data_IF_775199936468
#
_entry.id   IF_775199936468
#
_cell.length_a   1.000
_cell.length_b   1.000
_cell.length_c   1.000
_cell.angle_alpha   90.00
_cell.angle_beta   90.00
_cell.angle_gamma   90.00
#
_symmetry.space_group_name_H-M   'P 1'
#
loop_
_entity.id
_entity.type
_entity.pdbx_description
1 polymer ?
#
# COMPACT_ATOMS: atom_id res chain seq x y z
N UNK A 1 2.16 -59.28 -18.98
CA UNK A 1 2.54 -59.27 -17.36
C UNK A 1 3.94 -59.31 -17.30
N UNK A 2 3.74 -57.74 -16.52
CA UNK A 2 4.92 -57.29 -15.62
C UNK A 2 6.65 -57.34 -16.23
N UNK A 3 7.09 -56.49 -15.54
CA UNK A 3 7.44 -55.31 -14.94
C UNK A 3 8.74 -54.14 -15.17
N UNK A 4 8.63 -52.85 -15.43
CA UNK A 4 9.45 -52.24 -15.53
C UNK A 4 11.09 -52.67 -14.17
N UNK A 5 12.25 -52.03 -15.33
CA UNK A 5 13.07 -51.58 -14.54
C UNK A 5 13.67 -50.46 -15.49
N UNK A 6 13.58 -49.26 -15.34
CA UNK A 6 15.06 -48.35 -15.48
C UNK A 6 16.04 -48.90 -14.71
N UNK A 7 17.53 -49.33 -14.80
CA UNK A 7 18.47 -48.47 -14.00
C UNK A 7 19.58 -48.09 -15.56
N UNK A 8 19.82 -46.71 -15.02
CA UNK A 8 20.68 -46.15 -15.81
C UNK A 8 22.09 -46.85 -15.90
N UNK A 9 22.81 -47.42 -17.04
CA UNK A 9 24.48 -48.43 -16.89
C UNK A 9 25.05 -47.61 -17.83
N UNK A 10 25.82 -46.44 -17.93
CA UNK A 10 26.84 -46.35 -18.68
C UNK A 10 27.51 -47.41 -18.65
N UNK A 11 27.81 -48.21 -19.80
CA UNK A 11 29.37 -49.19 -20.20
C UNK A 11 29.26 -48.63 -21.71
N UNK A 12 30.61 -48.26 -22.07
CA UNK A 12 31.69 -48.51 -23.10
C UNK A 12 31.09 -47.28 -24.42
N UNK A 13 32.22 -46.58 -24.64
CA UNK A 13 32.55 -45.32 -25.22
C UNK A 13 33.49 -46.63 -26.28
N UNK A 14 33.65 -46.81 -27.46
CA UNK A 14 34.78 -47.28 -28.18
C UNK A 14 34.38 -45.66 -29.13
N UNK A 15 35.76 -44.86 -29.88
CA UNK A 15 36.15 -43.84 -29.93
C UNK A 15 35.60 -44.04 -31.55
N UNK A 16 34.21 -43.46 -31.53
CA UNK A 16 33.56 -43.13 -32.85
C UNK A 16 33.28 -41.42 -32.58
N UNK A 17 34.42 -40.29 -33.14
CA UNK A 17 34.32 -39.55 -33.01
C UNK A 17 32.49 -38.89 -33.86
N UNK A 18 32.33 -39.34 -34.56
CA UNK A 18 30.35 -38.87 -35.11
C UNK A 18 29.66 -38.96 -33.84
N UNK A 19 29.81 -39.79 -33.19
CA UNK A 19 28.76 -40.07 -31.92
C UNK A 19 29.16 -38.94 -30.93
N UNK A 20 30.38 -39.06 -30.50
CA UNK A 20 30.56 -37.22 -29.89
C UNK A 20 30.45 -36.05 -30.15
N UNK A 21 30.29 -35.76 -31.75
CA UNK A 21 30.21 -34.47 -32.26
C UNK A 21 28.47 -34.36 -32.31
N UNK A 22 27.63 -35.88 -32.67
CA UNK A 22 26.29 -35.75 -32.15
C UNK A 22 25.77 -35.79 -30.99
N UNK A 23 26.57 -36.29 -29.98
CA UNK A 23 26.09 -36.09 -28.50
C UNK A 23 26.52 -34.88 -28.25
N UNK A 24 27.29 -34.30 -28.52
CA UNK A 24 28.05 -32.84 -28.49
C UNK A 24 26.74 -31.75 -28.69
N UNK A 25 26.54 -32.47 -30.16
CA UNK A 25 25.02 -31.50 -30.48
C UNK A 25 23.74 -31.65 -30.18
N UNK A 26 23.36 -32.77 -29.74
CA UNK A 26 22.12 -33.24 -29.11
C UNK A 26 22.09 -34.50 -27.86
N UNK A 27 22.90 -34.02 -26.58
CA UNK A 27 22.77 -34.71 -25.60
C UNK A 27 21.47 -35.07 -24.73
N UNK A 28 20.40 -34.83 -25.39
CA UNK A 28 18.60 -35.58 -24.86
C UNK A 28 18.23 -36.55 -25.74
N UNK A 29 19.13 -37.16 -26.24
CA UNK A 29 18.30 -38.38 -27.28
C UNK A 29 18.70 -39.65 -26.06
N UNK A 30 17.32 -40.38 -25.98
CA UNK A 30 17.86 -42.08 -25.53
C UNK A 30 18.08 -42.75 -27.07
N UNK A 31 19.01 -43.05 -26.58
CA UNK A 31 19.46 -44.30 -27.98
C UNK A 31 18.94 -45.17 -27.97
N UNK A 32 18.22 -45.75 -28.94
CA UNK A 32 17.23 -46.83 -28.36
C UNK A 32 18.75 -48.24 -29.67
N UNK A 33 19.83 -48.83 -28.56
CA UNK A 33 20.53 -49.37 -29.27
C UNK A 33 19.76 -50.73 -29.94
N UNK A 34 19.46 -50.70 -31.42
CA UNK A 34 19.33 -51.90 -32.03
C UNK A 34 20.66 -52.87 -32.06
N UNK A 35 20.75 -53.92 -31.46
CA UNK A 35 21.76 -54.33 -31.04
C UNK A 35 22.38 -54.67 -32.23
N UNK A 36 24.10 -53.84 -32.18
CA UNK A 36 25.29 -54.02 -33.26
C UNK A 36 25.19 -53.53 -34.51
N UNK A 37 26.59 -52.65 -34.23
CA UNK A 37 26.99 -51.97 -35.76
C UNK A 37 26.64 -50.56 -35.40
N UNK A 38 27.79 -49.47 -35.19
CA UNK A 38 28.08 -48.42 -35.20
C UNK A 38 28.96 -47.90 -36.52
N UNK A 39 28.79 -47.83 -37.62
CA UNK A 39 29.48 -47.49 -38.67
C UNK A 39 30.51 -46.63 -38.59
N UNK A 40 31.72 -46.52 -38.51
CA UNK A 40 33.10 -45.91 -38.26
C UNK A 40 33.10 -44.50 -40.08
N UNK A 41 32.15 -44.61 -40.32
CA UNK A 41 32.26 -43.80 -41.77
C UNK A 41 31.96 -42.22 -41.35
N UNK A 42 33.11 -41.23 -42.58
CA UNK A 42 32.49 -40.06 -42.40
C UNK A 42 31.31 -39.01 -42.88
N UNK A 43 31.17 -40.10 -43.39
CA UNK A 43 29.62 -39.70 -44.67
C UNK A 43 28.43 -39.73 -44.25
N UNK A 44 27.59 -38.98 -43.67
CA UNK A 44 26.24 -39.32 -42.96
C UNK A 44 24.98 -38.53 -43.23
N UNK A 45 24.19 -38.97 -43.91
CA UNK A 45 22.64 -38.30 -43.98
C UNK A 45 22.03 -37.59 -43.06
N UNK A 46 21.48 -36.95 -42.70
CA UNK A 46 21.00 -36.66 -41.41
C UNK A 46 19.46 -36.18 -41.28
N UNK A 47 18.42 -36.67 -40.72
CA UNK A 47 17.29 -36.49 -40.79
C UNK A 47 16.60 -36.39 -39.39
N UNK A 48 15.46 -35.10 -39.11
CA UNK A 48 14.65 -35.01 -38.02
C UNK A 48 13.47 -34.87 -38.10
N UNK A 49 12.98 -36.10 -37.60
CA UNK A 49 11.31 -36.33 -37.43
C UNK A 49 11.12 -35.40 -35.82
N UNK A 50 10.64 -34.07 -36.08
CA UNK A 50 10.34 -33.17 -35.02
C UNK A 50 9.33 -33.61 -33.95
N UNK A 51 9.80 -33.66 -32.49
CA UNK A 51 9.09 -33.94 -31.20
C UNK A 51 8.23 -33.02 -31.19
N UNK A 52 6.54 -32.90 -30.82
CA UNK A 52 5.63 -32.30 -30.20
C UNK A 52 5.24 -32.18 -28.39
N UNK A 53 4.41 -31.55 -28.44
CA UNK A 53 3.05 -32.04 -27.59
C UNK A 53 2.62 -33.69 -27.51
N UNK A 54 2.35 -34.07 -28.66
CA UNK A 54 1.70 -35.47 -29.04
C UNK A 54 2.31 -36.39 -29.13
N UNK A 55 3.47 -36.33 -30.06
CA UNK A 55 4.30 -37.58 -30.50
C UNK A 55 5.95 -36.97 -29.89
N UNK A 56 6.52 -38.12 -30.17
CA UNK A 56 7.81 -38.18 -29.64
C UNK A 56 8.36 -38.34 -31.11
N UNK A 57 9.62 -37.37 -30.98
CA UNK A 57 10.42 -37.37 -32.83
C UNK A 57 11.52 -38.61 -32.68
N UNK A 58 12.36 -37.92 -33.66
CA UNK A 58 13.55 -38.99 -34.20
C UNK A 58 14.18 -38.65 -34.85
N UNK A 59 15.54 -38.16 -34.44
CA UNK A 59 16.96 -38.16 -35.40
C UNK A 59 17.44 -39.55 -35.48
N UNK A 60 17.26 -39.46 -36.62
CA UNK A 60 17.63 -40.69 -38.06
C UNK A 60 18.99 -40.08 -38.55
N UNK A 61 20.16 -41.14 -38.47
CA UNK A 61 21.55 -40.84 -38.91
C UNK A 61 21.38 -42.14 -40.03
N UNK A 62 21.89 -41.77 -41.16
CA UNK A 62 22.04 -42.84 -42.35
C UNK A 62 23.33 -42.98 -42.83
N UNK A 63 24.34 -44.05 -43.15
CA UNK A 63 25.49 -43.40 -43.36
C UNK A 63 25.59 -43.83 -44.52
N UNK A 64 26.12 -42.74 -45.31
CA UNK A 64 25.86 -43.09 -46.95
C UNK A 64 27.19 -43.90 -47.57
N UNK A 65 27.70 -44.49 -46.68
CA UNK A 65 28.69 -45.87 -46.88
C UNK A 65 28.14 -46.73 -46.84
N UNK A 66 27.59 -46.93 -45.90
CA UNK A 66 26.83 -48.82 -45.78
C UNK A 66 25.45 -49.11 -45.86
N UNK A 67 24.64 -47.82 -45.71
CA UNK A 67 23.16 -47.62 -45.65
C UNK A 67 22.31 -47.81 -44.24
N UNK A 68 23.57 -48.43 -43.46
CA UNK A 68 23.04 -48.14 -41.72
C UNK A 68 22.29 -47.28 -41.47
N UNK A 69 21.33 -47.36 -40.48
CA UNK A 69 20.48 -46.58 -39.90
C UNK A 69 20.39 -46.24 -38.64
N UNK A 70 20.99 -45.13 -37.98
CA UNK A 70 20.50 -44.93 -36.21
C UNK A 70 19.78 -44.18 -36.08
N UNK A 71 18.61 -44.48 -35.17
CA UNK A 71 17.31 -43.65 -34.32
C UNK A 71 17.26 -43.48 -33.31
N UNK A 72 17.78 -42.09 -32.98
CA UNK A 72 17.89 -41.75 -31.56
C UNK A 72 16.37 -41.24 -31.20
N UNK A 73 15.44 -41.55 -30.34
CA UNK A 73 14.32 -41.15 -29.71
C UNK A 73 14.50 -39.79 -28.93
N UNK A 74 13.58 -38.37 -29.73
CA UNK A 74 13.54 -37.32 -28.91
C UNK A 74 11.98 -37.59 -28.24
N UNK A 75 11.99 -37.61 -26.92
CA UNK A 75 10.80 -37.72 -25.84
C UNK A 75 9.95 -36.60 -26.20
N UNK A 76 8.32 -36.50 -26.32
CA UNK A 76 7.74 -35.30 -26.25
C UNK A 76 7.70 -34.69 -25.70
N UNK A 77 7.05 -33.50 -25.41
CA UNK A 77 6.90 -32.58 -24.42
C UNK A 77 5.71 -32.49 -23.59
N UNK A 78 6.16 -32.88 -22.38
CA UNK A 78 5.01 -33.44 -22.00
C UNK A 78 4.09 -32.04 -21.02
N UNK A 79 4.86 -30.94 -20.62
CA UNK A 79 4.12 -30.07 -19.77
C UNK A 79 5.32 -28.80 -19.27
N UNK A 80 5.20 -27.65 -19.49
CA UNK A 80 5.54 -26.48 -18.91
C UNK A 80 5.11 -26.52 -17.64
N UNK A 81 6.06 -26.32 -16.27
CA UNK A 81 6.07 -26.09 -15.04
C UNK A 81 6.48 -24.58 -14.72
N UNK A 82 5.68 -24.16 -14.12
CA UNK A 82 6.52 -22.39 -13.22
C UNK A 82 6.39 -23.02 -11.66
N UNK A 83 7.63 -21.94 -11.34
CA UNK A 83 7.93 -22.25 -10.05
C UNK A 83 7.05 -21.50 -8.75
N UNK A 84 6.31 -20.31 -9.76
CA UNK A 84 5.88 -19.27 -8.97
C UNK A 84 4.73 -18.88 -10.08
N UNK A 85 3.68 -18.65 -9.61
CA UNK A 85 2.21 -18.39 -11.15
C UNK A 85 1.71 -16.74 -10.56
N UNK A 86 2.16 -16.59 -9.21
CA UNK A 86 1.25 -15.44 -8.70
C UNK A 86 2.34 -14.21 -8.53
N UNK A 87 2.45 -13.44 -9.18
CA UNK A 87 3.44 -12.16 -8.33
C UNK A 87 2.69 -10.89 -7.63
N UNK A 88 3.28 -10.14 -7.24
CA UNK A 88 2.84 -9.17 -6.17
C UNK A 88 3.75 -8.02 -7.44
N UNK A 89 2.39 -6.40 -7.49
CA UNK A 89 2.58 -5.77 -8.47
C UNK A 89 4.32 -5.03 -7.61
N UNK A 90 4.93 -4.52 -8.28
CA UNK A 90 6.35 -4.19 -7.49
C UNK A 90 6.65 -2.95 -8.94
N UNK A 91 6.63 -1.57 -8.16
CA UNK A 91 6.76 -0.40 -9.13
C UNK A 91 7.13 -0.28 -10.21
N UNK A 92 7.69 -0.24 -11.21
CA UNK A 92 8.39 0.02 -12.44
C UNK A 92 9.29 -1.66 -12.64
N UNK A 93 8.93 -2.58 -12.14
CA UNK A 93 9.71 -3.95 -12.31
C UNK A 93 8.82 -4.84 -13.18
N UNK A 94 9.48 -5.39 -14.16
CA UNK A 94 9.30 -6.10 -14.89
C UNK A 94 9.08 -7.54 -13.69
N UNK A 95 8.12 -8.39 -13.83
CA UNK A 95 8.22 -9.73 -13.31
C UNK A 95 8.04 -10.91 -14.01
N UNK A 96 8.63 -12.33 -14.64
CA UNK A 96 8.27 -13.06 -15.01
C UNK A 96 8.45 -14.70 -14.53
N UNK A 97 7.88 -15.35 -14.08
CA UNK A 97 7.80 -15.81 -14.05
C UNK A 97 8.93 -17.68 -14.77
N UNK A 98 9.54 -18.17 -13.94
CA UNK A 98 10.79 -19.11 -14.34
C UNK A 98 10.18 -20.04 -14.70
N UNK A 99 10.31 -20.80 -16.08
CA UNK A 99 9.93 -21.66 -16.64
C UNK A 99 10.53 -22.84 -16.62
N UNK A 100 10.60 -23.93 -16.55
CA UNK A 100 10.78 -25.30 -17.32
C UNK A 100 10.42 -25.83 -17.92
N UNK A 101 10.48 -26.91 -18.92
CA UNK A 101 9.98 -27.70 -19.82
C UNK A 101 9.84 -29.08 -19.33
N UNK A 102 9.49 -30.03 -19.41
CA UNK A 102 9.35 -31.30 -18.88
C UNK A 102 9.05 -32.46 -20.12
N UNK A 103 9.47 -33.29 -20.37
CA UNK A 103 9.75 -34.38 -21.44
C UNK A 103 9.33 -35.13 -21.02
N UNK A 104 8.34 -35.81 -21.70
CA UNK A 104 7.26 -37.28 -21.31
C UNK A 104 8.48 -38.40 -20.23
N UNK A 105 9.64 -38.44 -20.72
CA UNK A 105 10.95 -39.13 -19.93
C UNK A 105 10.79 -38.78 -18.30
N UNK A 106 10.51 -37.44 -18.49
CA UNK A 106 10.29 -36.59 -16.96
C UNK A 106 11.86 -35.72 -16.60
N UNK A 107 12.52 -35.79 -17.51
CA UNK A 107 13.65 -35.08 -17.70
C UNK A 107 13.49 -33.07 -18.47
N UNK A 108 14.24 -32.59 -17.92
CA UNK A 108 13.93 -30.99 -18.79
C UNK A 108 14.66 -30.91 -19.63
N UNK A 109 13.90 -30.50 -20.58
CA UNK A 109 14.39 -29.48 -21.79
C UNK A 109 15.30 -28.85 -21.67
N UNK A 110 16.75 -28.73 -22.31
CA UNK A 110 17.72 -27.92 -23.03
C UNK A 110 17.11 -26.51 -22.77
N UNK A 111 17.33 -25.26 -22.43
CA UNK A 111 17.19 -23.82 -23.24
C UNK A 111 17.25 -23.85 -24.54
N UNK A 112 18.19 -24.30 -25.27
CA UNK A 112 18.41 -24.52 -26.83
C UNK A 112 17.70 -24.79 -27.59
N UNK A 113 16.33 -25.74 -26.66
CA UNK A 113 15.10 -26.28 -28.04
C UNK A 113 13.90 -25.43 -28.17
N UNK A 114 13.98 -24.41 -26.48
CA UNK A 114 13.15 -23.46 -26.77
C UNK A 114 13.52 -21.91 -26.88
N UNK A 115 12.14 -21.14 -26.99
CA UNK A 115 12.57 -19.91 -26.99
C UNK A 115 11.12 -18.63 -25.90
N UNK A 116 11.17 -18.45 -24.41
CA UNK A 116 10.46 -17.76 -24.25
C UNK A 116 9.81 -16.49 -24.20
N UNK A 117 9.08 -16.16 -24.69
CA UNK A 117 8.63 -14.53 -24.90
C UNK A 117 7.28 -14.41 -23.64
N UNK A 118 7.32 -13.00 -22.93
CA UNK A 118 6.74 -12.42 -21.91
C UNK A 118 5.77 -11.57 -22.65
N UNK A 119 5.29 -10.97 -22.11
CA UNK A 119 4.23 -9.37 -22.73
C UNK A 119 4.99 -8.92 -21.67
N UNK A 120 5.07 -7.43 -22.42
CA UNK A 120 5.94 -6.26 -22.50
C UNK A 120 4.84 -5.36 -21.45
N UNK A 121 3.75 -5.80 -20.87
CA UNK A 121 2.76 -5.41 -20.26
C UNK A 121 2.86 -5.80 -18.90
N UNK A 122 3.56 -7.06 -18.74
CA UNK A 122 4.02 -7.57 -17.44
C UNK A 122 4.82 -6.98 -16.40
N UNK A 123 4.24 -6.05 -16.07
CA UNK A 123 4.92 -5.03 -14.95
C UNK A 123 4.14 -4.73 -14.28
N UNK A 124 2.64 -4.62 -14.80
CA UNK A 124 1.05 -4.18 -14.04
C UNK A 124 0.48 -5.25 -13.45
N UNK A 125 -0.65 -4.82 -12.44
CA UNK A 125 -1.71 -6.11 -11.88
C UNK A 125 -2.13 -6.79 -13.48
N UNK A 126 -2.83 -8.02 -13.26
CA UNK A 126 -3.51 -8.61 -14.61
C UNK A 126 -3.63 -10.26 -14.54
N UNK A 127 -3.50 -10.64 -15.76
CA UNK A 127 -3.21 -11.82 -16.49
C UNK A 127 -2.58 -11.91 -17.66
N UNK A 128 -1.78 -12.52 -17.21
CA UNK A 128 -0.43 -12.73 -18.93
C UNK A 128 -0.17 -13.62 -19.03
N UNK A 129 -0.32 -14.13 -20.18
CA UNK A 129 0.53 -15.52 -21.23
C UNK A 129 2.05 -15.52 -21.77
N UNK A 130 2.54 -16.58 -21.03
CA UNK A 130 4.17 -16.57 -22.14
C UNK A 130 3.99 -17.51 -22.76
N UNK A 131 4.40 -17.46 -23.86
CA UNK A 131 4.66 -18.08 -25.31
C UNK A 131 5.71 -18.51 -25.11
N UNK A 132 5.73 -20.16 -24.95
CA UNK A 132 7.06 -21.19 -25.04
C UNK A 132 7.16 -21.86 -26.69
N UNK A 133 7.99 -20.84 -27.47
CA UNK A 133 8.10 -21.90 -29.24
C UNK A 133 9.18 -22.54 -28.91
N UNK A 134 9.10 -24.03 -29.00
CA UNK A 134 9.79 -25.14 -29.31
C UNK A 134 10.92 -24.94 -30.76
N UNK A 135 12.08 -25.32 -30.96
CA UNK A 135 12.96 -25.19 -31.98
C UNK A 135 13.90 -26.01 -31.64
N UNK A 136 14.11 -26.05 -32.70
CA UNK A 136 15.55 -27.07 -32.67
C UNK A 136 15.53 -28.69 -32.65
N UNK A 137 14.44 -29.26 -33.16
CA UNK A 137 14.14 -30.85 -33.57
C UNK A 137 12.91 -31.28 -32.52
N UNK A 138 12.41 -29.52 -31.76
CA UNK A 138 11.00 -29.92 -31.40
C UNK A 138 9.81 -28.68 -32.28
N UNK A 139 8.96 -29.15 -32.37
CA UNK A 139 8.27 -27.75 -33.01
C UNK A 139 6.95 -27.93 -32.07
N UNK A 140 6.14 -26.55 -32.35
CA UNK A 140 5.01 -26.43 -31.80
C UNK A 140 5.06 -25.15 -30.74
N UNK A 141 4.13 -25.06 -29.89
CA UNK A 141 3.99 -23.67 -29.30
C UNK A 141 3.13 -24.55 -27.70
N UNK A 142 3.53 -23.92 -26.68
CA UNK A 142 2.71 -23.66 -25.69
C UNK A 142 2.57 -22.28 -24.69
N UNK A 143 1.32 -22.42 -24.24
CA UNK A 143 1.38 -21.10 -23.59
C UNK A 143 0.75 -21.41 -21.79
N UNK A 144 1.43 -20.69 -21.07
CA UNK A 144 1.44 -20.65 -19.61
C UNK A 144 1.18 -19.19 -19.05
N UNK A 145 -0.44 -19.39 -18.46
CA UNK A 145 -0.81 -18.39 -17.78
C UNK A 145 -0.35 -18.08 -16.37
N UNK A 146 -0.04 -16.61 -16.10
CA UNK A 146 0.43 -16.32 -14.37
C UNK A 146 -0.21 -14.93 -14.30
N UNK A 147 -0.39 -14.68 -13.02
CA UNK A 147 -1.12 -13.37 -12.41
C UNK A 147 -0.08 -12.67 -11.67
N UNK A 148 -0.17 -11.46 -12.28
CA UNK A 148 0.57 -10.43 -11.02
C UNK A 148 -1.28 -9.54 -10.13
N UNK A 149 -0.95 -9.85 -9.24
CA UNK A 149 -2.01 -9.07 -8.35
C UNK A 149 -1.38 -7.65 -7.66
N UNK A 150 -2.59 -7.01 -7.56
CA UNK A 150 -2.22 -5.69 -6.99
C UNK A 150 -1.41 -5.67 -5.68
N UNK A 151 -0.38 -4.57 -5.64
CA UNK A 151 0.05 -4.85 -4.18
C UNK A 151 -0.54 -3.93 -2.91
N UNK A 152 -0.06 -4.61 -1.83
CA UNK A 152 -1.09 -3.94 -0.54
C UNK A 152 -0.51 -2.65 -0.44
N UNK A 153 -1.48 -1.67 0.07
CA UNK A 153 -1.19 -0.65 0.82
C UNK A 153 -1.28 -0.96 2.64
N UNK A 154 -0.35 -0.26 3.26
CA UNK A 154 -0.21 -0.19 4.53
C UNK A 154 -0.24 1.28 4.81
N UNK A 155 -1.18 1.57 6.14
CA UNK A 155 -1.41 2.76 6.86
C UNK A 155 -1.83 2.64 8.32
N UNK A 156 -0.77 2.82 9.18
CA UNK A 156 -0.69 3.18 10.46
C UNK A 156 -0.98 4.06 11.16
N UNK A 157 -0.85 3.97 12.41
CA UNK A 157 -0.50 5.48 13.17
C UNK A 157 0.38 4.90 14.98
N UNK A 158 1.11 5.25 14.91
CA UNK A 158 2.60 5.17 15.91
C UNK A 158 1.45 4.87 17.52
N UNK A 159 0.72 5.80 17.46
CA UNK A 159 -0.47 6.25 18.53
C UNK A 159 -1.91 5.73 18.93
N UNK A 160 -2.18 5.24 19.38
CA UNK A 160 -3.79 4.82 19.20
C UNK A 160 -4.01 6.07 20.63
N UNK A 161 -3.48 6.94 20.99
CA UNK A 161 -4.00 7.88 22.17
C UNK A 161 -4.60 8.92 21.74
N UNK A 162 -5.89 9.22 22.50
CA UNK A 162 -7.08 10.30 21.53
C UNK A 162 -5.84 11.65 21.93
N UNK A 163 -6.16 12.06 20.58
CA UNK A 163 -6.52 13.41 20.66
C UNK A 163 -7.29 14.46 21.23
N UNK A 164 -6.36 15.47 22.09
CA UNK A 164 -7.24 16.66 22.28
C UNK A 164 -6.52 17.80 21.49
N UNK A 165 -7.58 18.67 20.90
CA UNK A 165 -7.45 19.78 20.52
C UNK A 165 -8.07 20.78 20.90
N UNK A 166 -8.08 22.10 20.54
CA UNK A 166 -9.47 23.38 20.64
C UNK A 166 -9.66 23.45 19.16
N UNK A 167 -11.07 23.91 19.27
CA UNK A 167 -11.91 24.35 17.88
C UNK A 167 -11.30 25.48 16.78
N UNK A 168 -9.86 26.21 18.24
CA UNK A 168 -9.71 27.53 17.06
C UNK A 168 -8.32 27.99 16.42
N UNK A 169 -8.33 26.14 16.33
CA UNK A 169 -7.02 26.15 14.98
C UNK A 169 -7.55 24.98 14.42
N UNK A 170 -7.22 24.57 13.20
CA UNK A 170 -6.97 23.46 12.32
C UNK A 170 -6.03 22.59 12.78
N UNK A 171 -6.05 21.36 12.83
CA UNK A 171 -4.70 20.37 13.05
C UNK A 171 -4.76 19.11 12.05
N UNK A 172 -3.52 18.92 11.47
CA UNK A 172 -3.24 17.47 10.85
C UNK A 172 -3.25 15.93 11.98
N UNK A 173 -3.33 14.76 11.44
CA UNK A 173 -2.65 13.54 12.09
C UNK A 173 -1.41 13.00 11.12
N UNK A 174 -0.24 13.03 11.93
CA UNK A 174 0.40 11.90 11.15
C UNK A 174 0.32 10.66 10.99
N UNK A 175 0.63 9.81 9.81
CA UNK A 175 -0.13 8.58 9.42
C UNK A 175 1.34 8.65 8.99
N UNK A 176 1.57 6.97 9.17
CA UNK A 176 2.76 6.31 8.35
C UNK A 176 1.95 5.48 7.11
N UNK A 177 2.62 5.53 5.96
CA UNK A 177 1.84 4.71 5.17
C UNK A 177 3.37 4.43 4.25
N UNK A 178 2.90 3.19 3.00
CA UNK A 178 3.45 2.78 2.67
C UNK A 178 2.50 2.40 1.29
N UNK A 179 2.52 2.67 0.42
CA UNK A 179 3.98 3.13 -0.40
C UNK A 179 3.52 4.97 -0.33
N UNK A 180 4.84 5.79 -0.35
CA UNK A 180 4.54 6.70 0.41
C UNK A 180 3.75 7.86 -0.55
N UNK A 181 2.93 7.54 -1.65
CA UNK A 181 1.87 8.26 -2.98
C UNK A 181 0.87 7.63 -2.67
N UNK A 182 0.10 6.76 -1.83
CA UNK A 182 -1.11 6.64 -1.30
C UNK A 182 -1.84 7.71 -1.56
N UNK A 183 -3.71 7.34 -2.37
CA UNK A 183 -4.40 7.98 -2.20
C UNK A 183 -5.63 8.03 -1.26
N UNK A 184 -5.76 9.28 0.09
CA UNK A 184 -6.67 8.66 0.73
C UNK A 184 -7.53 9.35 0.81
N UNK A 185 -8.45 8.73 1.08
CA UNK A 185 -10.14 8.90 1.78
C UNK A 185 -10.61 9.16 2.84
N UNK A 186 -11.02 10.46 3.97
CA UNK A 186 -11.26 11.04 4.77
C UNK A 186 -12.77 11.11 5.62
N UNK A 187 -13.15 10.21 6.27
CA UNK A 187 -14.24 10.74 7.02
C UNK A 187 -14.66 10.95 8.81
N UNK A 188 -15.40 11.92 8.66
CA UNK A 188 -15.40 12.15 10.31
C UNK A 188 -16.79 11.60 10.82
N UNK A 189 -16.75 10.87 12.01
CA UNK A 189 -18.39 10.19 12.51
C UNK A 189 -18.95 11.17 12.90
N UNK A 190 -18.65 12.47 12.94
CA UNK A 190 -19.71 13.37 13.82
C UNK A 190 -18.99 14.90 12.85
N UNK A 191 -19.17 15.38 12.03
CA UNK A 191 -18.82 16.67 11.27
C UNK A 191 -19.22 17.74 11.97
N UNK A 192 -20.02 17.69 12.74
CA UNK A 192 -20.85 19.02 13.74
C UNK A 192 -19.75 18.86 15.11
N UNK A 193 -19.61 17.72 15.29
CA UNK A 193 -17.82 17.95 16.27
C UNK A 193 -16.69 18.46 15.55
N UNK A 194 -16.20 17.94 14.48
CA UNK A 194 -15.19 17.70 13.96
C UNK A 194 -15.13 17.63 12.48
N UNK A 195 -15.18 18.37 11.73
CA UNK A 195 -14.93 17.89 9.76
C UNK A 195 -13.69 17.94 9.36
N UNK A 196 -13.07 17.20 8.68
CA UNK A 196 -12.57 16.54 7.79
C UNK A 196 -12.32 16.36 6.21
N UNK A 197 -10.94 17.65 5.75
CA UNK A 197 -10.75 17.65 4.17
C UNK A 197 -10.27 16.48 3.70
N UNK A 198 -10.40 16.49 2.38
CA UNK A 198 -9.67 15.63 1.50
C UNK A 198 -8.13 15.72 1.21
N UNK A 199 -7.63 16.50 2.17
CA UNK A 199 -5.99 16.67 2.33
C UNK A 199 -5.74 16.28 4.29
N UNK A 200 -7.19 15.96 4.76
CA UNK A 200 -6.90 15.54 6.26
C UNK A 200 -6.66 16.58 7.08
N UNK A 201 -6.82 17.72 6.99
CA UNK A 201 -7.29 18.79 8.03
C UNK A 201 -8.36 18.30 8.80
N UNK A 202 -8.34 18.66 9.82
CA UNK A 202 -9.07 18.63 11.04
C UNK A 202 -9.63 19.85 11.50
N UNK A 203 -10.75 20.29 11.38
CA UNK A 203 -11.39 21.40 12.14
C UNK A 203 -12.36 21.06 13.05
N UNK A 204 -11.88 21.57 14.31
CA UNK A 204 -12.58 21.16 15.08
C UNK A 204 -13.80 22.18 15.24
N UNK A 205 -15.55 22.29 14.95
CA UNK A 205 -16.30 22.59 15.32
C UNK A 205 -17.54 23.40 16.73
N UNK A 206 -17.73 21.86 17.28
CA UNK A 206 -18.14 21.92 18.63
C UNK A 206 -17.20 21.03 19.49
N UNK A 207 -17.32 21.26 20.92
CA UNK A 207 -17.24 20.38 21.55
C UNK A 207 -17.73 19.24 21.94
N UNK A 208 -17.01 18.22 22.09
CA UNK A 208 -17.26 16.61 22.13
C UNK A 208 -16.25 15.71 21.68
N UNK A 209 -16.82 14.80 21.37
CA UNK A 209 -15.93 13.39 21.10
C UNK A 209 -15.62 12.69 19.61
N UNK A 210 -15.12 12.71 18.72
CA UNK A 210 -15.70 12.15 17.53
C UNK A 210 -14.43 11.08 17.23
N UNK A 211 -14.58 9.77 16.20
CA UNK A 211 -13.87 9.56 15.74
C UNK A 211 -13.59 9.88 13.76
N UNK A 212 -12.23 10.22 13.88
CA UNK A 212 -11.75 10.14 12.46
C UNK A 212 -11.54 9.06 11.29
N UNK A 213 -12.07 9.00 10.44
CA UNK A 213 -11.49 7.49 9.55
C UNK A 213 -10.60 7.86 8.63
N UNK A 214 -9.94 7.27 8.12
CA UNK A 214 -9.20 7.29 6.73
C UNK A 214 -8.60 5.75 6.29
N UNK A 215 -8.42 6.00 5.09
CA UNK A 215 -7.99 4.63 4.38
C UNK A 215 -6.94 5.40 2.87
N UNK A 216 -6.12 4.58 2.65
CA UNK A 216 -5.93 4.01 1.30
C UNK A 216 -7.03 4.05 0.20
N UNK A 217 -7.29 4.48 -0.91
CA UNK A 217 -8.36 3.88 -1.72
C UNK A 217 -7.43 2.83 -2.32
N UNK A 218 -8.45 1.64 -3.00
CA UNK A 218 -8.14 0.60 -4.02
C UNK A 218 -7.70 2.05 -5.72
N UNK A 219 -6.72 1.16 -6.20
CA UNK A 219 -6.51 2.14 -7.48
C UNK A 219 -6.01 0.71 -8.62
N UNK A 220 -5.39 0.97 -9.93
CA UNK A 220 -5.45 -0.06 -11.19
C UNK A 220 -4.02 -0.91 -10.21
N UNK A 221 -3.09 -0.31 -9.14
CA UNK A 221 -2.08 -0.79 -9.38
C UNK A 221 -1.98 -1.58 -7.70
N UNK A 222 -3.11 -0.42 -7.04
CA UNK A 222 -3.24 -1.42 -5.64
C UNK A 222 -4.13 -1.37 -4.99
N UNK A 223 -4.43 -2.25 -3.74
CA UNK A 223 -5.29 -2.80 -3.00
C UNK A 223 -6.01 -2.03 -2.09
N UNK A 224 -7.27 -1.84 -2.07
CA UNK A 224 -7.28 -1.07 -0.35
C UNK A 224 -6.84 -0.67 0.53
N UNK A 225 -6.66 0.24 1.35
CA UNK A 225 -5.54 -0.40 2.67
C UNK A 225 -7.04 -0.39 3.74
N UNK A 226 -5.92 -1.31 5.07
CA UNK A 226 -7.49 -1.57 6.49
C UNK A 226 -7.94 0.31 6.33
N UNK A 227 -8.70 0.79 7.47
CA UNK A 227 -9.15 1.95 7.89
C UNK A 227 -8.72 2.07 8.79
N UNK A 228 -7.74 3.24 9.32
CA UNK A 228 -7.58 3.83 10.51
C UNK A 228 -8.44 4.39 11.40
N UNK A 229 -8.69 4.42 12.72
CA UNK A 229 -9.86 5.22 13.53
C UNK A 229 -8.68 5.82 14.59
N UNK A 230 -9.03 7.81 14.45
CA UNK A 230 -8.60 8.23 15.10
C UNK A 230 -9.24 8.72 15.62
N UNK A 231 -9.78 8.66 17.20
CA UNK A 231 -10.35 9.36 18.29
C UNK A 231 -9.60 10.52 18.49
N UNK A 232 -10.44 11.56 18.91
CA UNK A 232 -10.59 12.86 18.67
C UNK A 232 -11.56 13.55 19.98
N UNK A 233 -10.63 14.66 21.02
CA UNK A 233 -11.55 15.33 21.42
C UNK A 233 -11.51 16.82 21.28
N UNK A 234 -12.59 17.27 20.82
CA UNK A 234 -12.76 18.92 20.69
C UNK A 234 -12.80 20.14 22.18
N UNK A 235 -12.09 20.30 22.40
CA UNK A 235 -12.13 21.44 23.90
C UNK A 235 -12.85 22.85 23.15
N UNK A 236 -13.06 23.94 24.13
CA UNK A 236 -13.56 25.21 24.26
C UNK A 236 -12.00 25.68 23.26
N UNK A 237 -12.04 26.88 22.42
CA UNK A 237 -11.20 27.41 21.76
C UNK A 237 -10.17 28.80 22.70
N UNK A 238 -9.37 29.80 22.11
CA UNK A 238 -9.04 30.70 23.05
C UNK A 238 -10.15 31.66 21.95
N UNK A 239 -10.59 32.87 22.94
CA UNK A 239 -11.55 33.66 22.59
C UNK A 239 -10.63 34.62 21.99
N UNK A 240 -11.21 34.91 20.85
CA UNK A 240 -10.08 35.73 19.52
C UNK A 240 -10.63 37.88 20.01
N UNK A 241 -10.24 38.39 19.25
CA UNK A 241 -10.04 39.94 19.00
C UNK A 241 -10.67 40.62 20.58
N UNK A 242 -10.00 40.43 21.55
CA UNK A 242 -10.81 41.19 22.58
C UNK A 242 -10.16 42.48 22.71
N UNK A 243 -10.88 43.72 23.30
CA UNK A 243 -10.26 44.94 23.08
C UNK A 243 -11.01 45.85 24.39
N UNK A 244 -10.40 46.66 24.94
CA UNK A 244 -10.75 47.06 26.39
C UNK A 244 -10.58 48.74 25.72
N UNK A 245 -11.52 48.84 25.70
CA UNK A 245 -11.93 50.92 25.63
C UNK A 245 -12.14 51.52 26.96
N UNK A 246 -11.69 52.35 27.61
CA UNK A 246 -12.25 53.63 28.60
C UNK A 246 -13.43 54.20 28.15
N UNK A 247 -14.25 54.41 28.65
CA UNK A 247 -15.58 55.31 28.49
C UNK A 247 -15.93 55.84 29.93
N UNK A 248 -16.59 57.01 29.47
CA UNK A 248 -17.02 58.19 30.19
C UNK A 248 -16.91 57.58 31.80
N UNK A 249 -17.13 58.01 32.92
CA UNK A 249 -18.08 58.04 33.67
C UNK A 249 -17.07 56.71 34.58
N UNK A 250 -16.24 56.50 34.73
CA UNK A 250 -15.21 55.41 35.17
C UNK A 250 -16.01 53.92 34.68
N UNK A 251 -15.87 53.82 33.53
CA UNK A 251 -16.23 52.69 32.78
C UNK A 251 -15.28 51.90 31.85
N UNK A 252 -15.35 51.06 31.96
CA UNK A 252 -14.70 49.91 30.74
C UNK A 252 -15.49 49.24 30.27
N UNK A 253 -15.35 49.35 28.75
CA UNK A 253 -16.02 48.85 27.93
C UNK A 253 -15.00 47.29 27.90
N UNK A 254 -15.54 46.12 27.64
CA UNK A 254 -14.60 45.24 27.27
C UNK A 254 -15.59 44.50 26.20
N UNK A 255 -15.06 44.29 25.31
CA UNK A 255 -15.44 43.65 23.47
C UNK A 255 -14.78 42.34 22.81
N UNK A 256 -15.18 41.28 22.46
CA UNK A 256 -14.56 39.92 21.96
C UNK A 256 -15.46 39.74 20.29
N UNK A 257 -14.75 39.04 19.70
CA UNK A 257 -15.51 37.88 18.56
C UNK A 257 -16.43 36.94 19.02
N UNK A 258 -17.67 37.37 18.72
CA UNK A 258 -18.59 36.88 18.90
C UNK A 258 -18.53 35.52 18.48
N UNK A 259 -18.39 34.66 19.07
CA UNK A 259 -18.77 32.71 18.71
C UNK A 259 -19.73 31.87 19.34
N UNK A 260 -20.48 31.93 18.80
CA UNK A 260 -22.07 30.86 19.27
C UNK A 260 -21.85 29.64 19.90
N UNK A 261 -20.62 28.91 19.60
CA UNK A 261 -19.71 27.83 20.00
C UNK A 261 -19.87 27.51 21.67
N UNK A 262 -19.91 28.88 22.34
CA UNK A 262 -19.74 28.80 23.39
C UNK A 262 -21.18 28.54 24.09
N UNK A 263 -21.85 28.63 25.52
CA UNK A 263 -23.24 28.80 25.97
C UNK A 263 -23.25 30.25 26.92
N UNK A 264 -21.76 30.45 27.24
CA UNK A 264 -21.33 32.32 28.00
C UNK A 264 -20.26 32.93 27.91
N UNK A 265 -19.59 33.82 28.68
CA UNK A 265 -19.15 34.41 28.98
C UNK A 265 -18.74 34.45 30.24
N UNK A 266 -17.33 34.63 31.30
CA UNK A 266 -16.82 35.29 32.22
C UNK A 266 -15.90 36.31 32.08
N UNK A 267 -16.33 37.29 32.96
CA UNK A 267 -15.31 38.45 32.43
C UNK A 267 -14.84 38.64 33.68
N UNK A 268 -13.69 38.44 34.44
CA UNK A 268 -12.97 38.80 35.80
C UNK A 268 -12.21 39.60 35.74
N UNK A 269 -12.48 40.39 36.86
CA UNK A 269 -11.61 42.28 36.62
C UNK A 269 -10.93 42.24 37.95
N UNK A 270 -10.06 43.15 38.04
CA UNK A 270 -9.39 43.57 39.68
C UNK A 270 -8.25 44.15 39.47
N UNK A 271 -7.88 44.61 40.54
CA UNK A 271 -6.24 45.95 40.43
C UNK A 271 -4.93 45.36 40.94
N UNK A 272 -5.18 44.10 41.58
CA UNK A 272 -4.04 42.88 41.23
C UNK A 272 -3.87 41.71 40.09
N UNK A 273 -2.25 41.67 40.20
CA UNK A 273 -1.78 41.15 38.98
C UNK A 273 -2.52 39.58 39.25
N UNK A 274 -2.19 38.89 40.48
CA UNK A 274 -2.69 37.52 40.70
C UNK A 274 -4.18 37.50 40.56
N UNK A 275 -5.25 38.31 40.49
CA UNK A 275 -6.65 38.21 40.48
C UNK A 275 -7.62 38.12 42.09
N UNK A 276 -6.94 38.22 42.95
CA UNK A 276 -6.93 37.50 44.70
C UNK A 276 -8.43 38.98 44.43
N UNK A 277 -7.76 40.19 43.83
CA UNK A 277 -9.24 41.03 44.42
C UNK A 277 -10.12 41.44 43.52
N UNK A 278 -10.07 40.24 42.44
CA UNK A 278 -11.13 40.33 41.21
C UNK A 278 -12.45 40.14 41.51
N UNK A 279 -13.39 40.44 40.89
CA UNK A 279 -14.82 40.51 40.25
C UNK A 279 -14.86 39.56 39.06
N UNK A 280 -15.69 38.82 39.40
CA UNK A 280 -16.78 38.39 38.25
C UNK A 280 -17.97 38.64 37.82
N UNK A 281 -18.25 38.85 36.23
CA UNK A 281 -19.18 38.93 35.74
C UNK A 281 -19.63 37.51 34.88
N UNK A 282 -20.59 37.21 35.06
CA UNK A 282 -21.07 35.72 33.92
C UNK A 282 -22.17 36.79 33.25
N UNK A 283 -22.24 36.37 31.71
CA UNK A 283 -22.92 36.70 30.64
C UNK A 283 -22.97 34.80 29.80
N UNK A 284 -24.65 34.63 30.66
CA UNK A 284 -25.30 33.39 30.22
C UNK A 284 -26.13 33.67 28.95
N UNK A 285 -24.95 34.15 27.50
CA UNK A 285 -25.67 33.98 26.28
C UNK A 285 -24.20 34.54 25.48
N UNK A 286 -23.97 33.12 24.66
CA UNK A 286 -23.34 33.15 23.28
C UNK A 286 -23.23 34.34 22.37
N UNK A 287 -24.31 34.83 22.37
CA UNK A 287 -24.97 36.03 21.56
C UNK A 287 -23.96 37.51 21.89
N UNK A 288 -23.90 37.63 23.39
CA UNK A 288 -23.18 38.83 23.94
C UNK A 288 -21.64 38.85 23.23
N UNK A 289 -21.21 39.84 23.06
CA UNK A 289 -19.82 40.20 22.34
C UNK A 289 -19.39 41.62 23.35
N UNK A 290 -20.10 42.16 23.77
CA UNK A 290 -19.65 42.94 25.04
C UNK A 290 -20.14 43.28 26.43
N UNK A 291 -19.18 43.87 26.96
CA UNK A 291 -19.77 44.32 28.63
C UNK A 291 -19.02 45.54 28.73
N UNK A 292 -19.93 45.94 29.85
CA UNK A 292 -19.19 47.49 30.49
C UNK A 292 -19.23 47.04 32.10
N UNK A 293 -17.90 47.22 32.40
CA UNK A 293 -17.70 47.51 33.72
C UNK A 293 -17.62 48.97 34.03
N UNK A 294 -18.51 48.74 35.34
CA UNK A 294 -19.04 50.04 35.57
C UNK A 294 -18.12 50.23 37.51
N UNK A 295 -18.52 51.40 37.75
CA UNK A 295 -17.97 52.00 39.17
C UNK A 295 -16.23 52.03 39.18
N UNK A 296 -15.08 52.11 38.24
CA UNK A 296 -14.37 51.62 38.61
C UNK A 296 -13.39 52.50 39.17
N UNK A 297 -12.29 52.69 39.87
CA UNK A 297 -11.39 53.17 40.48
C UNK A 297 -10.35 54.29 39.85
N UNK A 298 -10.33 55.67 39.53
CA UNK A 298 -9.54 56.43 39.09
C UNK A 298 -8.14 56.07 38.85
N UNK A 299 -7.58 56.74 37.77
CA UNK A 299 -5.59 56.63 37.80
C UNK A 299 -5.40 55.00 38.02
N UNK A 300 -6.14 53.75 38.47
CA UNK A 300 -6.09 52.43 38.47
C UNK A 300 -5.68 51.63 37.21
N UNK A 301 -4.49 51.16 37.77
CA UNK A 301 -4.33 49.69 36.51
C UNK A 301 -5.08 48.75 37.05
N UNK A 302 -5.75 48.08 36.06
CA UNK A 302 -6.96 46.68 36.15
C UNK A 302 -6.49 45.89 35.03
N UNK A 303 -6.39 44.60 35.78
CA UNK A 303 -6.62 43.25 35.20
C UNK A 303 -7.69 42.81 34.97
N UNK A 304 -7.85 42.38 33.48
CA UNK A 304 -9.29 41.57 33.21
C UNK A 304 -8.81 40.17 32.31
N UNK A 305 -9.46 39.20 32.97
CA UNK A 305 -9.60 37.93 32.07
C UNK A 305 -11.03 37.79 31.37
N UNK A 306 -11.08 37.17 30.43
CA UNK A 306 -12.12 37.22 29.57
C UNK A 306 -11.63 35.67 29.49
N UNK A 307 -13.00 34.73 29.67
CA UNK A 307 -13.28 33.60 28.98
C UNK A 307 -14.60 32.84 28.83
N UNK A 308 -14.63 32.02 27.78
CA UNK A 308 -15.94 31.32 27.25
C UNK A 308 -15.98 30.03 27.72
N UNK A 309 -17.17 29.94 28.06
CA UNK A 309 -17.48 28.60 28.37
C UNK A 309 -18.36 27.59 28.08
N UNK A 310 -18.13 26.44 27.93
CA UNK A 310 -19.28 25.15 27.78
C UNK A 310 -19.85 24.68 28.92
N UNK A 311 -21.15 24.18 28.67
CA UNK A 311 -21.86 23.65 30.13
C UNK A 311 -21.50 21.88 29.74
N UNK A 312 -21.03 21.25 30.74
CA UNK A 312 -20.41 19.84 30.68
C UNK A 312 -21.89 19.14 31.47
N UNK A 313 -22.41 18.51 31.31
CA UNK A 313 -23.32 17.13 32.19
C UNK A 313 -22.12 16.27 32.45
N UNK A 314 -21.81 16.28 34.11
CA UNK A 314 -21.21 15.13 34.86
C UNK A 314 -21.80 14.97 36.16
N UNK A 315 -22.56 13.83 36.08
CA UNK A 315 -23.52 12.76 36.31
C UNK A 315 -24.83 13.92 36.90
N UNK A 316 -25.34 14.37 37.27
CA UNK A 316 -26.45 14.98 37.55
C UNK A 316 -26.09 16.34 37.26
N UNK A 317 -25.15 17.31 37.21
CA UNK A 317 -24.88 18.01 38.00
C UNK A 317 -24.24 19.19 36.08
N UNK A 318 -24.07 20.23 36.31
CA UNK A 318 -23.64 21.14 34.90
C UNK A 318 -22.09 21.51 35.73
N UNK A 319 -20.80 21.24 35.28
CA UNK A 319 -19.62 22.36 34.98
C UNK A 319 -19.36 22.72 34.14
N UNK A 320 -18.70 23.98 33.95
CA UNK A 320 -18.47 24.76 32.91
C UNK A 320 -17.00 24.27 32.61
N UNK A 321 -16.55 24.40 31.13
CA UNK A 321 -15.49 23.87 30.63
C UNK A 321 -14.85 24.99 30.09
N UNK A 322 -13.93 25.97 30.43
CA UNK A 322 -13.39 27.13 29.87
C UNK A 322 -12.37 26.40 29.01
N UNK A 323 -12.40 28.12 28.06
CA UNK A 323 -11.23 28.72 27.23
C UNK A 323 -9.86 28.56 27.75
N UNK A 324 -9.09 28.93 27.26
CA UNK A 324 -7.68 29.23 27.78
C UNK A 324 -7.67 30.30 28.02
N UNK A 325 -6.62 31.16 29.15
CA UNK A 325 -7.29 32.60 29.64
C UNK A 325 -6.54 33.43 28.48
N UNK A 326 -7.34 34.66 28.58
CA UNK A 326 -6.89 35.40 28.23
C UNK A 326 -7.19 36.53 28.81
N UNK A 327 -5.81 37.28 29.19
CA UNK A 327 -5.38 38.38 29.89
C UNK A 327 -5.06 40.19 29.52
N UNK A 328 -5.61 40.72 30.04
CA UNK A 328 -5.43 42.00 29.55
C UNK A 328 -5.10 42.86 30.64
N UNK A 329 -4.51 44.17 30.00
CA UNK A 329 -4.48 45.45 31.18
C UNK A 329 -4.76 46.52 30.56
N UNK A 330 -5.11 47.93 31.33
CA UNK A 330 -5.80 48.79 31.36
C UNK A 330 -5.80 50.09 32.21
N UNK A 331 -5.05 51.17 32.33
CA UNK A 331 -5.75 52.50 33.34
C UNK A 331 -6.83 53.21 32.86
N UNK A 332 -7.43 53.00 34.25
CA UNK A 332 -8.97 54.10 33.93
C UNK A 332 -8.45 55.31 34.39
#
# INVERSE_FOLDING_TARGET
>A
MVSYAFPVKLVAMDDNPVIEEAVKRFPELSYVRKKDYICNHRNNDYSIETATKDKDGKAIFICERCGETSIGILPRVQKAVMKKQIFRYRKGKEQHPWIDIIKSDGTKLAKRYYQITYPKSSMYPGTYQATVKLKNGYEGSMNVEYKILKAQQYLHRNSNKMITKSWDKPFYVNLNKDPSNCKFQWKSSDPKIASVDMQGKIIGKKRGTCKIYVYAKEDEHYERSTTVSIKVKIVPGKIKKIHLKRISGRKLKVTWKKDTRYDGYWVDYGTKKNMLDSRQLTINNSNKNRIYLKNLKHKKKYYVIVRGYKKIKKGKRYIPEFSPVNKLTITI
#
